data_IF_510066733161
#
_entry.id   IF_510066733161
#
_cell.length_a   1.000
_cell.length_b   1.000
_cell.length_c   1.000
_cell.angle_alpha   90.00
_cell.angle_beta   90.00
_cell.angle_gamma   90.00
#
_symmetry.space_group_name_H-M   'P 1'
#
loop_
_entity.id
_entity.type
_entity.pdbx_description
1 polymer ?
#
# COMPACT_ATOMS: atom_id res chain seq x y z
N UNK A 1 16.63 25.96 -76.78
CA UNK A 1 15.32 25.26 -77.09
C UNK A 1 15.30 24.19 -76.26
N UNK A 2 13.99 24.25 -75.59
CA UNK A 2 13.21 23.08 -75.22
C UNK A 2 13.40 22.80 -73.20
N UNK A 3 12.94 23.14 -72.84
CA UNK A 3 12.10 23.20 -71.46
C UNK A 3 11.27 22.01 -71.73
N UNK A 4 10.01 21.60 -70.39
CA UNK A 4 10.67 20.98 -69.24
C UNK A 4 10.39 19.52 -68.84
N UNK A 5 10.52 18.24 -68.02
CA UNK A 5 9.87 17.65 -67.31
C UNK A 5 10.15 17.62 -66.14
N UNK A 6 9.29 18.33 -64.85
CA UNK A 6 8.94 18.05 -63.37
C UNK A 6 8.51 16.93 -63.85
N UNK A 7 9.13 15.46 -62.48
CA UNK A 7 8.19 14.67 -62.29
C UNK A 7 8.62 14.73 -60.52
N UNK A 8 7.31 15.15 -60.13
CA UNK A 8 6.51 14.84 -58.69
C UNK A 8 6.66 14.10 -57.71
N UNK A 9 6.68 13.99 -56.31
CA UNK A 9 6.87 13.64 -55.10
C UNK A 9 6.37 12.09 -55.10
N UNK A 10 6.83 11.10 -54.99
CA UNK A 10 5.98 10.05 -54.01
C UNK A 10 6.77 9.63 -52.71
N UNK A 11 7.19 10.91 -51.80
CA UNK A 11 7.07 10.27 -49.94
C UNK A 11 5.85 9.65 -49.74
N UNK A 12 5.60 8.59 -50.18
CA UNK A 12 4.40 7.79 -49.59
C UNK A 12 4.92 7.45 -48.00
N UNK A 13 4.83 8.76 -47.40
CA UNK A 13 4.25 8.17 -45.71
C UNK A 13 3.86 6.98 -45.41
N UNK A 14 4.23 5.86 -44.97
CA UNK A 14 3.94 4.93 -44.10
C UNK A 14 3.53 5.13 -43.52
N UNK A 15 1.90 5.66 -43.01
CA UNK A 15 1.61 4.98 -41.27
C UNK A 15 1.71 3.67 -41.12
N UNK A 16 2.88 3.78 -40.52
CA UNK A 16 2.90 2.95 -39.62
C UNK A 16 1.95 3.12 -38.34
N UNK A 17 1.01 1.89 -38.34
CA UNK A 17 0.15 2.06 -36.99
C UNK A 17 1.11 1.72 -35.70
N UNK A 18 1.00 3.49 -34.87
CA UNK A 18 1.35 3.41 -34.21
C UNK A 18 0.54 3.62 -32.82
N UNK A 19 -0.80 3.27 -33.08
CA UNK A 19 -1.88 2.28 -32.06
C UNK A 19 -1.84 1.33 -31.19
N UNK A 20 -0.97 1.12 -30.74
CA UNK A 20 -1.18 0.05 -29.42
C UNK A 20 0.47 0.23 -28.99
N UNK A 21 1.74 0.59 -29.55
CA UNK A 21 2.57 0.20 -28.68
C UNK A 21 2.86 1.47 -27.82
N UNK A 22 2.26 2.53 -28.19
CA UNK A 22 2.11 3.37 -26.75
C UNK A 22 1.18 3.09 -25.22
N UNK A 23 0.11 2.54 -25.34
CA UNK A 23 -0.72 1.98 -24.36
C UNK A 23 0.35 0.81 -23.43
N UNK A 24 0.41 -0.19 -24.37
CA UNK A 24 1.64 -1.31 -23.74
C UNK A 24 2.74 -0.25 -23.30
N UNK A 25 3.38 0.58 -23.83
CA UNK A 25 4.49 1.25 -23.30
C UNK A 25 4.32 1.57 -21.88
N UNK A 26 3.11 2.37 -21.82
CA UNK A 26 2.09 3.28 -21.01
C UNK A 26 2.27 2.23 -19.76
N UNK A 27 1.89 1.40 -19.77
CA UNK A 27 1.17 0.12 -18.64
C UNK A 27 2.71 -0.73 -18.39
N UNK A 28 3.59 -0.80 -19.02
CA UNK A 28 4.93 -1.74 -19.15
C UNK A 28 5.79 -0.12 -17.94
N UNK A 29 5.48 1.06 -18.05
CA UNK A 29 6.30 2.06 -17.23
C UNK A 29 5.52 2.41 -15.61
N UNK A 30 4.32 1.88 -15.60
CA UNK A 30 3.81 1.97 -14.97
C UNK A 30 3.56 0.97 -13.68
N UNK A 31 4.23 -0.18 -14.45
CA UNK A 31 4.39 -1.51 -13.42
C UNK A 31 4.94 -1.72 -12.10
N UNK A 32 5.91 -0.66 -12.20
CA UNK A 32 7.29 -0.86 -11.13
C UNK A 32 6.01 0.60 -9.89
N UNK A 33 4.97 1.72 -10.14
CA UNK A 33 4.83 2.03 -9.70
C UNK A 33 3.61 1.54 -8.92
N UNK A 34 2.75 0.42 -9.80
CA UNK A 34 1.80 -0.64 -9.37
C UNK A 34 2.19 -1.61 -8.16
N UNK A 35 3.64 -1.67 -8.92
CA UNK A 35 4.14 -3.10 -7.62
C UNK A 35 4.42 -2.76 -6.18
N UNK A 36 4.92 -1.24 -5.84
CA UNK A 36 4.90 -0.36 -4.74
C UNK A 36 3.89 0.01 -4.15
N UNK A 37 2.72 0.37 -4.85
CA UNK A 37 1.47 0.63 -4.35
C UNK A 37 1.25 -1.07 -3.86
N UNK A 38 1.09 -1.84 -4.54
CA UNK A 38 0.47 -3.27 -4.09
C UNK A 38 1.43 -3.67 -3.11
N UNK A 39 3.01 -3.00 -2.94
CA UNK A 39 3.44 -3.93 -1.48
C UNK A 39 3.20 -2.77 -0.26
N UNK A 40 2.98 -0.96 -0.46
CA UNK A 40 3.13 -0.64 1.07
C UNK A 40 1.35 -1.13 0.94
N UNK A 41 -0.03 -1.31 0.36
CA UNK A 41 -1.20 -2.21 0.64
C UNK A 41 -1.01 -3.29 1.60
N UNK A 42 -0.21 -4.27 0.91
CA UNK A 42 0.21 -5.27 1.79
C UNK A 42 1.16 -4.76 3.11
N UNK A 43 1.87 -4.53 3.06
CA UNK A 43 2.61 -3.61 4.27
C UNK A 43 1.24 -3.24 5.76
N UNK A 44 0.60 -2.27 5.21
CA UNK A 44 -0.22 -1.87 6.14
C UNK A 44 -1.68 -2.95 6.55
N UNK A 45 -1.99 -3.70 5.75
CA UNK A 45 -2.87 -4.64 5.40
C UNK A 45 -2.40 -5.47 6.70
N UNK A 46 -1.03 -5.61 6.96
CA UNK A 46 -0.14 -7.01 7.37
C UNK A 46 0.03 -5.97 9.25
N UNK A 47 -0.06 -4.87 8.84
CA UNK A 47 0.03 -3.87 10.59
C UNK A 47 -1.19 -3.58 11.19
N UNK A 48 -2.72 -4.34 10.22
CA UNK A 48 -3.91 -3.69 10.63
C UNK A 48 -4.11 -5.39 11.29
N UNK A 49 -3.53 -6.22 10.40
CA UNK A 49 -4.02 -7.60 11.14
C UNK A 49 -3.41 -7.76 12.04
N UNK A 50 -2.06 -7.45 12.40
CA UNK A 50 -1.68 -7.75 14.33
C UNK A 50 -1.90 -6.46 15.03
N UNK A 51 -2.60 -5.41 14.61
CA UNK A 51 -2.67 -4.70 15.38
C UNK A 51 -4.21 -4.90 15.85
N UNK A 52 -5.13 -5.83 15.02
CA UNK A 52 -6.46 -6.06 15.70
C UNK A 52 -6.63 -7.39 16.31
N UNK A 53 -5.16 -8.28 15.70
CA UNK A 53 -5.48 -9.71 17.00
C UNK A 53 -4.01 -9.66 17.85
N UNK A 54 -3.58 -8.42 17.74
CA UNK A 54 -2.34 -8.09 19.11
C UNK A 54 -2.38 -8.46 20.26
N UNK A 55 -3.89 -7.62 21.23
CA UNK A 55 -3.89 -8.12 22.20
C UNK A 55 -4.51 -9.09 23.20
N UNK A 56 -5.32 -10.29 21.96
CA UNK A 56 -5.40 -11.23 22.45
C UNK A 56 -4.19 -12.19 22.12
N UNK A 57 -3.29 -11.83 21.00
CA UNK A 57 -1.82 -12.75 21.13
C UNK A 57 -1.10 -12.55 22.17
N UNK A 58 -1.03 -11.58 23.14
CA UNK A 58 0.22 -11.23 23.85
C UNK A 58 0.11 -11.69 24.87
N UNK A 59 -1.47 -11.62 25.55
CA UNK A 59 -1.99 -12.47 26.51
C UNK A 59 -0.68 -14.00 26.92
N UNK A 60 -0.86 -14.63 25.82
CA UNK A 60 -0.69 -15.98 26.24
C UNK A 60 1.19 -15.97 26.33
N UNK A 61 1.95 -15.09 25.62
CA UNK A 61 3.63 -14.61 25.61
C UNK A 61 4.10 -15.96 25.18
N UNK A 62 3.41 -16.52 24.14
CA UNK A 62 4.59 -17.24 23.21
C UNK A 62 5.54 -16.74 22.35
N UNK A 63 6.43 -17.54 22.11
CA UNK A 63 7.00 -17.41 20.91
C UNK A 63 6.92 -16.38 19.49
N UNK A 64 6.16 -16.48 19.20
CA UNK A 64 5.21 -15.99 17.94
C UNK A 64 4.40 -14.51 18.65
N UNK A 65 4.25 -14.53 20.03
CA UNK A 65 4.25 -13.04 20.57
C UNK A 65 5.02 -11.92 19.84
N UNK A 66 6.47 -12.41 19.89
CA UNK A 66 7.57 -11.56 20.01
C UNK A 66 7.76 -11.37 18.60
N UNK A 67 7.55 -12.13 17.40
CA UNK A 67 7.28 -12.56 16.06
C UNK A 67 6.42 -11.51 15.56
N UNK A 68 5.44 -11.56 16.48
CA UNK A 68 4.13 -10.51 15.89
C UNK A 68 4.46 -9.16 15.97
N UNK A 69 5.59 -8.62 17.55
CA UNK A 69 5.95 -7.18 17.73
C UNK A 69 6.87 -6.91 16.86
N UNK A 70 8.33 -7.97 16.62
CA UNK A 70 9.12 -6.96 15.94
C UNK A 70 8.90 -7.43 14.05
N UNK A 71 7.83 -8.37 13.38
CA UNK A 71 6.94 -7.87 12.48
C UNK A 71 6.64 -6.44 12.35
N UNK A 72 5.68 -6.22 12.86
CA UNK A 72 5.04 -4.81 13.44
C UNK A 72 5.97 -3.34 13.30
N UNK A 73 7.26 -3.63 13.98
CA UNK A 73 8.17 -2.89 14.03
C UNK A 73 9.13 -2.82 12.79
N UNK A 74 9.10 -4.33 12.06
CA UNK A 74 10.18 -4.03 10.93
C UNK A 74 9.33 -3.23 9.94
N UNK A 75 8.26 -3.46 10.02
CA UNK A 75 6.80 -3.21 8.89
C UNK A 75 6.68 -2.06 8.54
N UNK A 76 7.09 -0.98 9.93
CA UNK A 76 6.82 0.00 9.99
C UNK A 76 7.94 0.75 9.37
N UNK A 77 8.92 0.12 9.42
CA UNK A 77 10.32 1.17 8.73
C UNK A 77 10.37 0.95 7.40
N UNK A 78 9.26 -0.25 6.82
CA UNK A 78 9.06 -0.48 5.31
C UNK A 78 7.98 0.38 4.74
N UNK A 79 7.37 1.02 5.92
CA UNK A 79 6.17 1.85 5.52
C UNK A 79 6.19 3.58 4.53
N UNK A 80 5.44 4.02 3.23
CA UNK A 80 5.40 5.02 3.16
C UNK A 80 5.51 6.03 3.94
N UNK A 81 6.42 6.88 3.65
CA UNK A 81 5.96 8.69 4.12
C UNK A 81 4.70 8.90 4.16
N UNK A 82 3.97 10.02 4.79
CA UNK A 82 2.92 10.65 4.25
C UNK A 82 2.94 11.39 3.08
N UNK A 83 2.27 12.27 2.59
CA UNK A 83 2.35 13.51 1.69
C UNK A 83 3.03 14.33 2.28
N UNK A 84 2.73 14.58 4.08
CA UNK A 84 3.82 15.59 4.37
C UNK A 84 5.14 15.36 4.88
N UNK A 85 5.73 14.45 4.13
CA UNK A 85 7.12 13.55 5.06
C UNK A 85 7.45 13.17 5.91
N UNK A 86 6.34 13.12 6.60
CA UNK A 86 6.40 12.65 7.83
C UNK A 86 5.74 11.70 8.26
N UNK A 87 6.74 10.63 9.22
CA UNK A 87 6.55 8.94 9.55
C UNK A 87 5.42 8.96 10.21
N UNK A 88 3.93 9.61 9.98
CA UNK A 88 2.68 9.31 10.55
C UNK A 88 2.39 7.79 10.72
N UNK A 89 2.59 7.05 9.39
CA UNK A 89 1.99 5.55 9.35
C UNK A 89 3.04 4.72 10.12
N UNK A 90 4.73 4.96 9.89
CA UNK A 90 5.38 4.11 10.64
C UNK A 90 5.25 4.21 11.89
N UNK A 91 5.09 5.73 12.76
CA UNK A 91 5.28 5.73 14.17
C UNK A 91 3.64 5.25 14.58
N UNK A 92 2.76 5.56 14.19
CA UNK A 92 1.56 4.59 14.41
C UNK A 92 1.81 3.61 14.66
N UNK A 93 2.48 2.52 13.48
CA UNK A 93 2.90 0.76 13.22
C UNK A 93 3.90 0.79 14.96
N UNK A 94 4.68 1.43 14.88
CA UNK A 94 5.80 0.96 15.91
C UNK A 94 5.13 1.47 17.89
N UNK A 95 4.31 2.61 17.71
CA UNK A 95 3.61 3.06 18.73
C UNK A 95 2.37 1.88 19.05
N UNK A 96 2.09 1.01 18.50
CA UNK A 96 1.19 -0.46 18.49
C UNK A 96 2.34 -1.25 18.96
N UNK A 97 3.50 -1.49 17.87
CA UNK A 97 4.25 -2.67 18.45
C UNK A 97 4.70 -2.44 19.98
N UNK A 98 5.19 -0.59 20.76
CA UNK A 98 5.50 -1.29 21.93
C UNK A 98 4.14 -0.91 22.43
N UNK A 99 2.91 -0.37 22.51
CA UNK A 99 1.75 -0.63 23.21
C UNK A 99 1.74 -2.39 23.77
N UNK A 100 1.53 -2.89 22.42
CA UNK A 100 1.30 -4.53 22.83
C UNK A 100 2.58 -5.15 23.59
N UNK A 101 4.07 -4.77 23.00
CA UNK A 101 5.24 -4.86 24.14
C UNK A 101 5.18 -4.60 25.40
N UNK A 102 4.62 -3.76 25.98
CA UNK A 102 4.47 -3.17 27.30
C UNK A 102 3.41 -4.03 27.79
N UNK A 103 2.26 -4.69 27.21
CA UNK A 103 1.36 -5.32 27.61
C UNK A 103 1.25 -7.15 27.75
N UNK A 104 2.70 -7.46 27.45
CA UNK A 104 2.46 -8.71 27.09
C UNK A 104 2.98 -9.63 28.17
N UNK A 105 2.18 -10.87 28.02
CA UNK A 105 2.30 -12.00 29.47
C UNK A 105 1.56 -11.06 30.57
N UNK A 106 0.11 -10.25 30.28
CA UNK A 106 -0.15 -9.87 31.19
C UNK A 106 -1.77 -10.51 30.97
N UNK A 107 -2.75 -9.58 31.97
CA UNK A 107 -4.13 -10.35 32.01
C UNK A 107 -4.64 -9.76 30.58
N UNK A 108 -5.67 -11.11 30.03
CA UNK A 108 -6.66 -10.25 29.14
C UNK A 108 -7.36 -9.00 29.35
N UNK A 109 -7.73 -8.64 31.10
CA UNK A 109 -8.59 -7.51 30.86
C UNK A 109 -7.33 -6.28 30.88
N UNK A 110 -6.06 -6.45 30.78
CA UNK A 110 -5.36 -5.49 30.73
C UNK A 110 -4.91 -5.42 29.12
N UNK A 111 -4.65 -6.35 28.72
CA UNK A 111 -4.75 -6.17 27.06
C UNK A 111 -6.05 -5.56 26.67
N UNK A 112 -7.02 -6.15 27.05
CA UNK A 112 -8.32 -5.40 26.38
C UNK A 112 -8.69 -4.00 26.79
N UNK A 113 -8.09 -3.36 27.89
CA UNK A 113 -8.33 -2.04 28.27
C UNK A 113 -7.08 -1.74 27.55
N UNK A 114 -5.62 -1.52 27.45
CA UNK A 114 -5.11 -1.15 26.23
C UNK A 114 -5.57 -1.18 24.60
N UNK A 115 -6.33 -2.40 24.60
CA UNK A 115 -7.30 -2.06 23.09
C UNK A 115 -8.49 -1.17 22.95
N UNK A 116 -8.69 -0.87 24.48
CA UNK A 116 -10.02 0.47 24.17
C UNK A 116 -9.20 1.56 24.40
N UNK A 117 -8.00 1.55 25.26
CA UNK A 117 -7.74 3.36 25.09
C UNK A 117 -7.47 4.12 23.71
N UNK A 118 -7.56 5.15 24.19
CA UNK A 118 -7.35 6.16 22.77
C UNK A 118 -6.22 6.47 22.23
N UNK A 119 -4.92 6.25 22.94
CA UNK A 119 -3.60 6.11 22.27
C UNK A 119 -3.89 4.91 20.97
N UNK A 120 -3.99 3.60 21.70
CA UNK A 120 -4.55 2.29 20.45
C UNK A 120 -5.23 2.50 19.61
N UNK A 121 -6.25 3.38 19.89
CA UNK A 121 -7.16 3.05 18.71
C UNK A 121 -7.01 4.50 17.77
N UNK A 122 -6.18 5.59 18.33
CA UNK A 122 -5.71 6.62 17.65
C UNK A 122 -5.00 5.63 16.68
N UNK A 123 -3.72 4.93 17.03
CA UNK A 123 -3.05 4.46 15.65
C UNK A 123 -3.36 3.64 14.74
N UNK A 124 -4.33 2.51 15.10
CA UNK A 124 -5.14 1.73 14.58
C UNK A 124 -5.82 2.40 13.33
N UNK A 125 -6.77 3.31 13.71
CA UNK A 125 -7.11 4.19 12.96
C UNK A 125 -6.35 4.94 11.95
N UNK A 126 -5.04 5.22 12.39
CA UNK A 126 -3.99 6.74 11.37
C UNK A 126 -3.78 4.83 10.11
N UNK A 127 -3.54 3.59 10.42
CA UNK A 127 -3.13 2.59 9.63
C UNK A 127 -4.71 1.92 9.01
N UNK A 128 -5.73 2.75 9.48
CA UNK A 128 -6.88 2.31 8.77
C UNK A 128 -7.69 3.18 7.56
N UNK A 129 -7.55 4.56 8.44
CA UNK A 129 -7.75 5.61 7.29
C UNK A 129 -6.89 5.60 5.68
N UNK A 130 -5.60 5.31 5.97
CA UNK A 130 -4.53 4.54 4.89
C UNK A 130 -4.88 3.54 4.29
N UNK A 131 -5.50 2.67 4.74
CA UNK A 131 -5.61 1.43 3.77
C UNK A 131 -6.79 2.02 3.17
N UNK A 132 -7.96 2.26 3.42
CA UNK A 132 -8.48 2.85 2.76
C UNK A 132 -8.87 3.56 1.68
N UNK A 133 -8.25 4.54 1.98
CA UNK A 133 -7.41 5.89 1.05
C UNK A 133 -6.80 5.08 -0.28
N UNK A 134 -6.07 4.35 0.05
CA UNK A 134 -4.96 3.86 -0.92
C UNK A 134 -4.74 2.35 -1.56
N UNK A 135 -5.92 1.26 -0.52
CA UNK A 135 -5.64 -0.08 -1.29
C UNK A 135 -7.27 -0.43 -1.84
N UNK A 136 -7.96 0.32 -1.71
CA UNK A 136 -9.27 -0.25 -2.40
C UNK A 136 -9.60 0.01 -3.64
N UNK A 137 -9.33 -0.75 -4.65
CA UNK A 137 -9.34 -0.54 -5.99
C UNK A 137 -10.67 0.34 -6.08
N UNK A 138 -10.59 1.11 -6.85
CA UNK A 138 -11.75 1.34 -7.65
C UNK A 138 -12.75 0.36 -8.65
N UNK A 139 -13.96 -0.08 -7.63
CA UNK A 139 -14.50 -1.09 -8.27
C UNK A 139 -14.50 -1.07 -9.83
N UNK A 140 -14.09 -2.40 -10.22
CA UNK A 140 -14.18 -2.36 -11.86
C UNK A 140 -15.67 -2.20 -12.24
N UNK A 141 -15.88 -1.11 -13.57
CA UNK A 141 -17.00 -1.17 -13.74
C UNK A 141 -18.19 -2.44 -13.99
N UNK A 142 -19.43 -2.08 -13.25
CA UNK A 142 -20.35 -3.16 -13.63
C UNK A 142 -20.26 -3.02 -14.99
N UNK A 143 -20.07 -4.19 -15.93
CA UNK A 143 -20.67 -4.18 -17.09
C UNK A 143 -22.13 -4.23 -17.32
N UNK A 144 -22.61 -3.24 -17.50
CA UNK A 144 -23.91 -3.45 -18.10
C UNK A 144 -24.22 -4.63 -18.87
N UNK A 145 -25.05 -5.55 -18.49
CA UNK A 145 -25.10 -6.73 -19.44
C UNK A 145 -26.43 -6.03 -20.10
N UNK A 146 -26.24 -6.34 -21.44
CA UNK A 146 -27.39 -4.98 -22.67
C UNK A 146 -28.28 -6.26 -22.88
#
# INVERSE_FOLDING_TARGET
>A
MRLPARITALALLLPLAACGVAEEGAKLAALPSMMEGAKDCMLVHTSLLHAGFGPLSVVEQTPETDEIIEALRGGADALPLDETGQPTLRNAAREIADMLDEVKGTTIETTTAMAKSEPYQRHTGVLGAWHEANCQSEEAPQGDEA
#
